data_IF_427782734595
#
_entry.id   IF_427782734595
#
_cell.length_a   1.000
_cell.length_b   1.000
_cell.length_c   1.000
_cell.angle_alpha   90.00
_cell.angle_beta   90.00
_cell.angle_gamma   90.00
#
_symmetry.space_group_name_H-M   'P 1'
#
loop_
_entity.id
_entity.type
_entity.pdbx_description
1 polymer ?
#
# COMPACT_ATOMS: atom_id res chain seq x y z
N UNK A 1 70.54 -55.06 -21.27
CA UNK A 1 71.53 -54.56 -21.91
C UNK A 1 70.82 -53.12 -21.28
N UNK A 2 71.83 -52.61 -20.16
CA UNK A 2 72.74 -51.77 -20.79
C UNK A 2 72.71 -50.86 -21.10
N UNK A 3 72.30 -49.21 -20.74
CA UNK A 3 73.59 -48.61 -20.55
C UNK A 3 72.95 -47.19 -19.86
N UNK A 4 74.16 -47.07 -18.46
CA UNK A 4 73.86 -45.54 -17.59
C UNK A 4 74.87 -44.44 -18.67
N UNK A 5 73.89 -43.57 -18.21
CA UNK A 5 74.99 -42.25 -17.77
C UNK A 5 74.21 -40.62 -17.65
N UNK A 6 74.03 -40.49 -16.13
CA UNK A 6 75.42 -39.76 -15.37
C UNK A 6 75.13 -38.35 -16.03
N UNK A 7 74.14 -37.63 -14.95
CA UNK A 7 74.60 -35.77 -14.15
C UNK A 7 74.95 -35.10 -14.95
N UNK A 8 74.94 -33.92 -14.92
CA UNK A 8 75.34 -32.44 -14.60
C UNK A 8 74.35 -31.71 -13.57
N UNK A 9 74.64 -31.34 -12.46
CA UNK A 9 74.00 -30.14 -11.83
C UNK A 9 75.00 -28.64 -12.66
N UNK A 10 74.03 -27.60 -12.88
CA UNK A 10 73.83 -26.43 -12.84
C UNK A 10 73.43 -25.97 -11.78
N UNK A 11 74.35 -25.51 -11.07
CA UNK A 11 73.94 -24.29 -9.72
C UNK A 11 73.67 -22.86 -10.57
N UNK A 12 72.16 -22.18 -10.77
CA UNK A 12 72.74 -20.76 -11.02
C UNK A 12 71.83 -20.32 -10.20
N UNK A 13 72.37 -19.34 -9.22
CA UNK A 13 71.96 -18.37 -8.40
C UNK A 13 71.36 -17.15 -9.30
N UNK A 14 69.66 -16.83 -9.11
CA UNK A 14 69.46 -15.44 -10.17
C UNK A 14 68.88 -14.57 -8.66
N UNK A 15 70.07 -13.40 -8.04
CA UNK A 15 69.22 -12.32 -7.31
C UNK A 15 67.76 -12.18 -7.35
N UNK A 16 66.89 -12.34 -6.85
CA UNK A 16 65.53 -11.90 -7.09
C UNK A 16 65.28 -10.07 -6.49
N UNK A 17 65.04 -9.61 -6.76
CA UNK A 17 65.10 -8.05 -6.38
C UNK A 17 63.53 -7.91 -6.61
N UNK A 18 63.24 -7.72 -5.27
CA UNK A 18 61.95 -7.77 -4.54
C UNK A 18 61.18 -6.77 -5.24
N UNK A 19 59.71 -7.01 -5.53
CA UNK A 19 59.11 -5.78 -6.44
C UNK A 19 57.51 -6.04 -4.90
N UNK A 20 57.94 -5.19 -3.88
CA UNK A 20 56.66 -5.10 -3.09
C UNK A 20 55.55 -4.57 -3.86
N UNK A 21 55.19 -5.59 -4.36
CA UNK A 21 53.59 -4.85 -4.77
C UNK A 21 52.50 -5.12 -3.69
N UNK A 22 52.41 -4.05 -2.48
CA UNK A 22 51.48 -3.48 -2.10
C UNK A 22 50.21 -4.17 -2.33
N UNK A 23 49.39 -5.31 -2.35
CA UNK A 23 47.89 -5.10 -3.13
C UNK A 23 47.51 -4.47 -1.88
N UNK A 24 46.94 -3.23 -2.31
CA UNK A 24 46.28 -2.38 -1.50
C UNK A 24 44.41 -3.26 -1.53
N UNK A 25 44.19 -3.94 -0.61
CA UNK A 25 42.99 -4.68 0.04
C UNK A 25 41.92 -2.87 -0.54
N UNK A 26 41.47 -3.25 -1.11
CA UNK A 26 39.92 -2.12 -1.37
C UNK A 26 39.02 -2.31 -0.62
N UNK A 27 39.08 -1.65 0.85
CA UNK A 27 37.95 -2.17 1.42
C UNK A 27 36.89 -1.87 1.03
N UNK A 28 36.07 -2.36 0.42
CA UNK A 28 34.57 -1.81 -0.26
C UNK A 28 33.83 -1.27 1.02
N UNK A 29 33.65 -0.12 1.42
CA UNK A 29 33.09 0.23 2.62
C UNK A 29 31.96 -0.24 1.96
N UNK A 30 30.98 -1.23 2.84
CA UNK A 30 29.34 -0.99 2.48
C UNK A 30 29.20 0.32 3.37
N UNK A 31 28.11 0.89 2.33
CA UNK A 31 27.70 1.90 2.88
C UNK A 31 26.40 1.58 4.00
N UNK A 32 27.22 2.03 5.51
CA UNK A 32 26.06 1.89 6.08
C UNK A 32 24.54 2.40 5.87
N UNK A 33 23.71 1.34 5.77
CA UNK A 33 22.27 1.44 5.26
C UNK A 33 21.67 2.68 6.19
N UNK A 34 21.33 3.36 5.71
CA UNK A 34 20.49 4.57 6.04
C UNK A 34 19.79 4.21 7.11
N UNK A 35 19.43 4.33 8.26
CA UNK A 35 18.92 3.84 9.25
C UNK A 35 17.95 4.67 9.75
N UNK A 36 18.08 6.02 9.18
CA UNK A 36 17.01 7.36 9.64
C UNK A 36 16.82 7.53 8.97
N UNK A 37 15.55 8.98 8.68
CA UNK A 37 15.40 9.60 7.84
C UNK A 37 16.03 10.97 7.86
N UNK A 38 16.04 11.48 6.85
CA UNK A 38 16.62 13.14 7.02
C UNK A 38 16.35 13.98 8.27
N UNK A 39 16.65 15.08 8.74
CA UNK A 39 16.52 16.20 9.71
C UNK A 39 15.14 16.89 9.65
N UNK A 40 14.95 17.04 8.39
CA UNK A 40 13.98 17.85 7.84
C UNK A 40 12.86 17.04 7.38
N UNK A 41 12.67 15.70 7.51
CA UNK A 41 11.11 14.98 6.88
C UNK A 41 9.90 15.09 7.73
N UNK A 42 9.35 15.04 7.66
CA UNK A 42 7.86 14.92 7.99
C UNK A 42 7.04 13.95 7.69
N UNK A 43 6.33 13.57 8.72
CA UNK A 43 4.68 12.61 8.10
C UNK A 43 3.65 13.48 7.60
N UNK A 44 2.88 12.78 6.82
CA UNK A 44 1.29 13.36 6.49
C UNK A 44 0.57 12.25 6.22
N UNK A 45 -0.27 12.37 7.38
CA UNK A 45 -2.03 11.22 6.69
C UNK A 45 -2.96 11.22 5.34
N UNK A 46 -1.80 9.98 4.94
CA UNK A 46 -2.70 9.34 3.51
C UNK A 46 -4.14 8.85 3.23
N UNK A 47 -4.38 8.95 4.73
CA UNK A 47 -5.90 8.62 4.77
C UNK A 47 -6.74 10.11 4.88
N UNK A 48 -7.69 9.87 4.21
CA UNK A 48 -8.66 10.94 4.32
C UNK A 48 -10.36 10.69 4.71
N UNK A 49 -10.68 9.85 4.94
CA UNK A 49 -11.87 9.47 5.66
C UNK A 49 -11.83 8.99 6.68
N UNK A 50 -10.87 9.47 8.16
CA UNK A 50 -10.83 9.16 9.32
C UNK A 50 -12.15 9.26 10.21
N UNK A 51 -13.10 8.32 10.84
CA UNK A 51 -14.17 7.95 12.06
C UNK A 51 -13.83 7.60 13.12
N UNK A 52 -15.12 7.92 14.12
CA UNK A 52 -15.19 7.64 15.45
C UNK A 52 -15.07 6.09 14.95
N UNK A 53 -14.26 4.81 15.98
CA UNK A 53 -14.47 3.41 15.59
C UNK A 53 -13.03 3.26 15.83
N UNK A 54 -12.88 1.67 15.30
CA UNK A 54 -11.32 1.22 14.78
C UNK A 54 -11.00 2.09 13.39
N UNK A 55 -9.81 2.49 13.07
CA UNK A 55 -9.67 2.98 11.46
C UNK A 55 -8.05 2.42 11.46
N UNK A 56 -7.92 2.69 10.09
CA UNK A 56 -6.68 2.35 9.57
C UNK A 56 -5.99 3.61 9.30
N UNK A 57 -4.77 3.91 10.01
CA UNK A 57 -3.80 5.54 9.85
C UNK A 57 -3.16 5.01 8.69
N UNK A 58 -2.83 5.33 7.49
CA UNK A 58 -1.67 5.41 6.88
C UNK A 58 -1.19 6.73 6.97
N UNK A 59 0.01 6.95 7.06
CA UNK A 59 1.24 7.73 6.86
C UNK A 59 2.12 7.62 5.95
N UNK A 60 2.12 8.83 5.15
CA UNK A 60 3.35 8.75 4.21
C UNK A 60 4.40 9.38 5.11
N UNK A 61 5.55 9.78 5.16
CA UNK A 61 7.07 10.40 5.06
C UNK A 61 7.76 10.62 3.64
N UNK A 62 8.28 12.38 3.63
CA UNK A 62 8.20 13.01 2.37
C UNK A 62 9.50 14.19 2.96
N UNK A 63 10.52 14.67 2.11
CA UNK A 63 11.05 15.88 2.33
C UNK A 63 10.90 16.62 1.94
N UNK A 64 10.80 17.98 2.16
CA UNK A 64 10.23 19.64 2.30
C UNK A 64 10.20 19.78 0.47
N UNK A 65 10.83 18.84 -0.38
CA UNK A 65 10.81 19.08 -1.93
C UNK A 65 9.56 18.45 -2.38
N UNK A 66 8.98 17.41 -1.11
CA UNK A 66 8.18 16.90 -2.15
C UNK A 66 8.63 15.10 -2.54
N UNK A 67 9.68 15.10 -2.32
CA UNK A 67 9.85 13.70 -2.46
C UNK A 67 9.78 12.72 -1.39
N UNK A 68 8.61 11.45 -1.78
CA UNK A 68 8.50 10.05 -1.07
C UNK A 68 10.05 9.69 -0.64
N UNK A 69 9.62 9.68 0.61
CA UNK A 69 11.02 8.60 1.21
C UNK A 69 10.55 7.17 2.15
N UNK A 70 9.87 6.36 0.92
CA UNK A 70 9.59 5.01 1.05
C UNK A 70 10.87 4.31 2.41
N UNK A 71 11.22 3.73 3.50
CA UNK A 71 11.79 3.15 4.07
C UNK A 71 11.45 1.97 5.22
N UNK A 72 10.73 0.80 4.21
CA UNK A 72 10.69 -0.20 5.08
C UNK A 72 11.56 -0.58 5.67
N UNK A 73 12.89 -0.07 5.89
CA UNK A 73 14.00 -0.95 6.67
C UNK A 73 13.70 -0.03 8.23
N UNK A 74 13.07 1.01 8.02
CA UNK A 74 13.10 2.09 9.10
C UNK A 74 12.00 1.33 10.04
N UNK A 75 11.97 0.70 10.83
CA UNK A 75 10.75 0.10 11.94
C UNK A 75 10.26 1.94 12.75
N UNK A 76 8.94 1.48 13.03
CA UNK A 76 8.51 3.39 12.70
C UNK A 76 6.99 2.70 14.37
N UNK A 77 6.53 3.64 14.95
CA UNK A 77 6.12 3.51 15.99
C UNK A 77 5.33 5.12 15.72
N UNK A 78 3.99 4.65 15.56
CA UNK A 78 2.46 5.56 15.58
C UNK A 78 2.26 6.02 16.52
N UNK A 79 1.92 7.46 17.42
CA UNK A 79 1.30 7.83 18.68
C UNK A 79 0.37 8.69 17.99
N UNK A 80 -0.96 8.41 18.19
CA UNK A 80 -2.23 9.26 18.04
C UNK A 80 -2.89 9.86 19.84
N UNK A 81 -3.23 10.88 20.27
CA UNK A 81 -3.87 11.24 21.07
C UNK A 81 -4.94 12.77 20.55
N UNK A 82 -5.37 12.73 21.31
CA UNK A 82 -6.56 14.22 21.10
C UNK A 82 -6.30 15.39 21.26
N UNK A 83 -6.19 16.15 21.01
CA UNK A 83 -5.77 17.88 21.10
C UNK A 83 -6.43 17.71 22.44
N UNK A 84 -5.34 18.29 23.46
CA UNK A 84 -5.96 18.83 24.93
C UNK A 84 -6.29 17.51 25.71
N UNK A 85 -5.81 15.98 25.17
CA UNK A 85 -6.11 14.93 26.33
C UNK A 85 -4.59 14.07 25.98
N UNK A 86 -3.39 14.79 25.87
CA UNK A 86 -2.25 14.43 26.14
C UNK A 86 -1.77 13.07 26.36
N UNK A 87 -2.22 12.75 27.76
CA UNK A 87 -2.37 11.70 28.64
C UNK A 87 -2.94 10.58 27.95
N UNK A 88 -4.32 10.45 27.28
CA UNK A 88 -4.86 9.71 26.56
C UNK A 88 -4.26 9.03 25.41
N UNK A 89 -2.84 8.67 25.55
CA UNK A 89 -1.50 8.44 23.52
C UNK A 89 -2.50 7.07 23.41
N UNK A 90 -2.45 6.40 22.41
CA UNK A 90 -2.67 5.09 21.84
C UNK A 90 -1.09 5.47 20.55
N UNK A 91 -0.06 3.94 21.18
CA UNK A 91 1.12 4.06 20.28
C UNK A 91 1.11 2.34 20.08
N UNK A 92 1.15 2.61 18.58
CA UNK A 92 0.97 0.99 17.61
C UNK A 92 2.48 1.23 16.80
N UNK A 93 3.30 0.06 16.61
CA UNK A 93 4.41 -0.13 15.72
C UNK A 93 3.22 -0.57 14.67
N UNK A 94 3.81 0.71 13.58
CA UNK A 94 3.63 0.27 12.21
C UNK A 94 4.02 -0.68 11.41
N UNK A 95 3.25 -1.11 10.85
CA UNK A 95 3.34 -2.18 9.34
C UNK A 95 3.79 -1.05 8.16
N UNK A 96 4.53 -1.64 7.29
CA UNK A 96 5.33 -0.87 5.91
C UNK A 96 4.00 -1.81 4.73
N UNK A 97 3.22 -1.03 3.77
CA UNK A 97 3.16 -1.32 3.03
C UNK A 97 3.53 -0.64 1.14
N UNK A 98 3.93 -1.17 0.30
CA UNK A 98 4.11 -0.66 -0.62
C UNK A 98 3.07 -0.29 -1.56
N UNK A 99 2.98 0.89 -1.86
CA UNK A 99 1.80 1.64 -2.62
C UNK A 99 2.15 1.71 -3.97
N UNK A 100 3.64 1.60 -4.93
CA UNK A 100 3.98 1.34 -6.05
C UNK A 100 5.58 1.05 -5.14
N UNK A 101 5.98 -0.40 -5.54
CA UNK A 101 7.14 -0.89 -5.18
C UNK A 101 8.27 0.13 -5.70
N UNK A 102 9.04 0.34 -4.88
CA UNK A 102 10.37 1.10 -4.51
C UNK A 102 10.29 2.14 -4.74
N UNK A 103 9.06 3.04 -5.14
CA UNK A 103 8.49 4.32 -5.77
C UNK A 103 8.17 5.22 -4.54
N UNK A 104 6.98 4.33 -4.05
CA UNK A 104 6.07 4.98 -2.97
C UNK A 104 5.14 4.03 -2.06
N UNK A 105 5.74 3.68 -0.82
CA UNK A 105 5.10 3.23 0.45
C UNK A 105 4.75 4.28 1.49
N UNK A 106 4.02 3.14 2.43
CA UNK A 106 3.07 3.81 3.43
C UNK A 106 3.04 3.02 4.70
N UNK A 107 3.42 3.75 5.63
CA UNK A 107 3.36 3.10 6.90
C UNK A 107 1.74 3.01 7.69
N UNK A 108 1.35 1.98 7.96
CA UNK A 108 0.06 1.31 8.43
C UNK A 108 -0.05 1.16 10.12
N UNK A 109 -0.73 1.76 10.88
CA UNK A 109 -1.45 1.34 11.76
C UNK A 109 -3.22 1.90 12.21
N UNK A 110 -3.62 0.72 12.92
CA UNK A 110 -4.94 0.26 13.40
C UNK A 110 -4.89 1.49 14.54
N UNK A 111 -6.21 2.51 15.09
CA UNK A 111 -6.21 3.09 16.03
C UNK A 111 -7.47 3.13 16.24
N UNK A 112 -8.07 3.39 18.12
CA UNK A 112 -9.85 3.16 18.14
C UNK A 112 -10.07 4.81 18.50
N UNK A 113 -10.50 5.70 17.74
CA UNK A 113 -10.71 6.95 17.74
C UNK A 113 -12.02 6.95 18.44
N UNK A 114 -12.15 7.31 19.71
CA UNK A 114 -13.49 7.43 20.24
C UNK A 114 -14.56 8.53 20.91
N UNK A 115 -13.71 9.98 20.20
CA UNK A 115 -14.46 10.66 19.77
C UNK A 115 -14.03 11.53 18.67
N UNK A 116 -15.13 12.75 17.59
CA UNK A 116 -14.32 12.80 16.31
C UNK A 116 -13.84 14.36 17.11
N UNK A 117 -13.08 14.83 16.16
CA UNK A 117 -11.98 16.23 16.98
C UNK A 117 -10.82 16.12 15.75
N UNK A 118 -10.30 17.08 15.91
CA UNK A 118 -8.27 17.23 16.01
C UNK A 118 -7.75 16.14 16.75
N UNK A 119 -6.80 14.96 16.13
CA UNK A 119 -6.25 14.40 16.78
C UNK A 119 -4.60 14.67 16.17
N UNK A 120 -3.94 14.05 17.15
CA UNK A 120 -2.35 14.86 16.96
C UNK A 120 -1.94 13.44 16.69
N UNK A 121 -0.64 13.56 15.70
CA UNK A 121 0.13 12.08 14.80
C UNK A 121 1.46 12.27 15.13
N UNK A 122 1.99 11.47 15.97
CA UNK A 122 3.31 11.57 15.92
C UNK A 122 3.90 10.05 15.47
N UNK A 123 5.65 10.28 14.74
CA UNK A 123 6.01 9.33 14.29
C UNK A 123 7.41 9.36 14.61
N UNK A 124 7.58 8.28 15.37
CA UNK A 124 8.76 7.74 16.46
C UNK A 124 9.81 6.88 15.48
N UNK A 125 10.57 6.76 14.25
CA UNK A 125 11.28 5.96 14.37
C UNK A 125 12.11 5.13 15.31
N UNK A 126 12.34 3.97 14.82
CA UNK A 126 13.39 3.25 16.35
C UNK A 126 14.92 3.92 15.98
N UNK A 127 15.49 4.53 15.15
CA UNK A 127 16.56 5.21 15.22
C UNK A 127 16.25 7.10 14.26
N UNK A 128 17.05 7.68 14.92
CA UNK A 128 16.96 9.26 15.24
C UNK A 128 16.10 9.84 15.63
N UNK A 129 15.59 11.01 15.06
CA UNK A 129 14.87 12.47 16.09
C UNK A 129 13.23 11.66 15.34
N UNK A 130 12.10 11.78 16.38
CA UNK A 130 10.97 11.61 16.22
C UNK A 130 11.15 12.98 14.48
N UNK A 131 9.50 12.51 13.88
CA UNK A 131 9.15 12.94 12.94
C UNK A 131 8.34 14.76 13.73
N UNK A 132 8.35 16.04 12.76
CA UNK A 132 7.35 16.87 13.42
C UNK A 132 5.86 16.13 13.66
N UNK A 133 5.52 16.43 15.21
CA UNK A 133 3.84 15.86 15.13
C UNK A 133 3.02 16.73 13.64
N UNK A 134 1.93 15.91 13.30
CA UNK A 134 0.72 16.48 12.42
C UNK A 134 -1.11 16.28 13.29
N UNK A 135 -1.76 17.06 12.72
CA UNK A 135 -2.55 17.22 13.04
C UNK A 135 -3.33 16.31 11.66
N UNK A 136 -4.75 15.55 12.38
CA UNK A 136 -5.41 14.86 11.39
C UNK A 136 -7.20 15.03 12.11
N UNK A 137 -8.04 15.01 11.15
CA UNK A 137 -9.35 15.32 11.77
C UNK A 137 -9.89 14.02 11.42
N UNK A 138 -10.61 13.27 12.51
CA UNK A 138 -11.74 12.40 13.03
C UNK A 138 -13.18 12.94 12.99
N UNK A 139 -13.87 12.27 11.92
CA UNK A 139 -15.52 12.61 12.21
C UNK A 139 -16.34 11.69 12.89
N UNK A 140 -17.67 12.02 13.23
CA UNK A 140 -17.90 11.59 13.67
C UNK A 140 -18.93 10.20 13.35
N UNK A 141 -18.91 10.19 11.96
CA UNK A 141 -19.30 9.25 11.26
C UNK A 141 -18.32 9.89 9.71
N UNK A 142 -18.12 8.57 9.17
CA UNK A 142 -17.58 8.59 7.74
C UNK A 142 -17.71 8.63 6.87
N UNK A 143 -17.40 9.21 5.75
CA UNK A 143 -18.43 10.07 4.06
C UNK A 143 -18.54 8.92 3.19
N UNK A 144 -17.92 7.51 3.68
CA UNK A 144 -18.00 6.14 2.88
C UNK A 144 -18.74 5.37 3.65
N UNK A 145 -19.20 4.51 2.63
CA UNK A 145 -20.08 3.35 3.59
C UNK A 145 -19.17 2.91 4.82
N UNK A 146 -20.11 2.80 6.31
CA UNK A 146 -19.66 2.86 7.34
C UNK A 146 -19.28 0.80 7.69
N UNK A 147 -18.23 0.72 8.06
CA UNK A 147 -18.46 -0.85 8.89
C UNK A 147 -19.29 -1.67 9.62
N UNK A 148 -19.74 -2.19 9.58
CA UNK A 148 -21.42 -2.75 9.65
C UNK A 148 -22.81 -2.38 8.99
N UNK A 149 -22.47 -1.62 7.79
CA UNK A 149 -23.44 -0.86 7.55
C UNK A 149 -23.68 -1.87 6.27
N UNK A 150 -25.42 -1.86 5.76
CA UNK A 150 -25.69 -2.52 4.24
C UNK A 150 -24.56 -2.38 2.73
N UNK A 151 -24.26 -2.72 2.78
CA UNK A 151 -23.81 -2.57 1.47
C UNK A 151 -24.74 -1.77 0.03
N UNK A 152 -24.44 -0.92 -0.61
CA UNK A 152 -25.47 -0.29 -1.19
C UNK A 152 -25.60 -0.99 -2.30
N UNK A 153 -26.78 -1.47 -3.24
CA UNK A 153 -27.05 -2.16 -4.06
C UNK A 153 -26.65 -1.55 -5.34
N UNK A 154 -25.74 -0.90 -5.75
CA UNK A 154 -24.84 -0.04 -6.74
C UNK A 154 -25.24 -0.77 -8.37
N UNK A 155 -25.94 -0.28 -9.26
CA UNK A 155 -26.00 -0.97 -10.67
C UNK A 155 -24.55 -0.53 -10.93
N UNK A 156 -23.58 -1.62 -11.26
CA UNK A 156 -22.51 -1.48 -11.93
C UNK A 156 -22.02 -1.77 -12.72
N UNK A 157 -21.82 -1.10 -13.99
CA UNK A 157 -21.37 -2.33 -15.66
C UNK A 157 -20.69 -3.24 -15.72
N UNK A 158 -21.18 -4.19 -16.67
CA UNK A 158 -20.29 -5.43 -16.66
C UNK A 158 -20.16 -5.87 -18.23
N UNK A 159 -19.12 -6.54 -18.29
CA UNK A 159 -18.73 -7.34 -19.60
C UNK A 159 -20.00 -7.61 -20.70
N UNK A 160 -20.88 -7.82 -20.00
CA UNK A 160 -22.62 -8.43 -20.35
C UNK A 160 -23.37 -7.07 -21.08
N UNK A 161 -22.73 -5.93 -20.30
CA UNK A 161 -23.32 -4.59 -20.70
C UNK A 161 -22.84 -4.12 -21.87
N UNK A 162 -21.53 -3.41 -21.50
CA UNK A 162 -20.42 -2.97 -22.73
C UNK A 162 -19.20 -4.23 -23.05
N UNK A 163 -18.44 -3.37 -23.75
CA UNK A 163 -17.19 -3.89 -23.98
C UNK A 163 -15.92 -3.29 -23.23
N UNK A 164 -15.06 -4.42 -22.87
CA UNK A 164 -14.20 -3.39 -21.46
C UNK A 164 -13.46 -2.48 -21.72
N UNK A 165 -12.96 -1.68 -22.87
CA UNK A 165 -12.61 -0.79 -23.19
C UNK A 165 -13.38 0.65 -22.57
N UNK A 166 -14.72 0.18 -22.35
CA UNK A 166 -15.84 1.04 -22.55
C UNK A 166 -16.32 1.02 -20.93
N UNK A 167 -15.86 0.39 -20.34
CA UNK A 167 -16.25 -0.12 -18.80
C UNK A 167 -14.94 0.58 -18.12
N UNK A 168 -13.56 0.49 -18.42
CA UNK A 168 -12.32 0.98 -17.49
C UNK A 168 -11.91 1.76 -18.22
N UNK A 169 -10.72 2.55 -17.74
CA UNK A 169 -9.65 2.81 -18.11
C UNK A 169 -8.29 2.19 -18.07
N UNK A 170 -8.31 0.89 -17.37
CA UNK A 170 -7.02 0.17 -17.73
C UNK A 170 -6.91 -0.22 -18.41
N UNK A 171 -5.26 -0.66 -18.49
CA UNK A 171 -4.47 -0.39 -20.09
C UNK A 171 -4.42 -1.74 -20.14
N UNK A 172 -4.66 -2.96 -19.19
CA UNK A 172 -4.44 -4.42 -19.15
C UNK A 172 -5.63 -5.28 -18.52
N UNK A 173 -7.09 -4.92 -18.82
CA UNK A 173 -8.24 -4.95 -17.56
C UNK A 173 -8.17 -6.58 -17.74
N UNK A 174 -7.78 -7.60 -16.14
CA UNK A 174 -8.47 -8.83 -16.08
C UNK A 174 -9.84 -8.59 -16.23
N UNK A 175 -10.94 -9.38 -17.33
CA UNK A 175 -12.18 -9.78 -17.26
C UNK A 175 -12.39 -10.42 -16.25
N UNK A 176 -12.12 -10.58 -15.38
CA UNK A 176 -12.74 -11.76 -14.25
C UNK A 176 -13.07 -10.78 -12.93
N UNK A 177 -12.71 -9.34 -13.27
CA UNK A 177 -13.52 -8.35 -12.52
C UNK A 177 -14.69 -7.75 -12.56
N UNK A 178 -15.03 -7.97 -14.17
CA UNK A 178 -16.29 -7.37 -14.21
C UNK A 178 -17.61 -8.21 -14.86
N UNK A 179 -17.57 -9.15 -14.20
CA UNK A 179 -17.99 -10.59 -14.64
C UNK A 179 -19.87 -10.39 -14.14
N UNK A 180 -19.56 -9.08 -12.95
CA UNK A 180 -20.94 -9.35 -12.28
C UNK A 180 -21.32 -7.86 -11.67
N UNK A 181 -22.33 -6.97 -11.34
CA UNK A 181 -22.38 -6.38 -11.02
C UNK A 181 -22.18 -5.83 -9.59
N UNK A 182 -22.12 -4.40 -8.91
CA UNK A 182 -21.96 -5.03 -7.20
C UNK A 182 -23.43 -5.22 -6.76
N UNK A 183 -24.39 -4.82 -6.57
CA UNK A 183 -25.91 -5.72 -6.37
C UNK A 183 -25.69 -7.12 -6.68
N UNK A 184 -25.27 -7.72 -7.89
CA UNK A 184 -25.34 -8.96 -8.07
C UNK A 184 -24.39 -9.77 -7.00
N UNK A 185 -23.14 -9.44 -7.08
CA UNK A 185 -21.75 -9.67 -5.62
C UNK A 185 -22.52 -9.21 -4.11
N UNK A 186 -23.09 -8.33 -3.89
CA UNK A 186 -23.45 -8.06 -2.62
C UNK A 186 -24.74 -9.18 -2.08
N UNK A 187 -25.89 -9.90 -3.17
CA UNK A 187 -26.83 -10.61 -3.21
C UNK A 187 -26.69 -12.04 -3.35
N UNK A 188 -25.35 -12.37 -3.79
CA UNK A 188 -24.43 -13.47 -3.98
C UNK A 188 -24.72 -14.31 -3.07
N UNK A 189 -24.67 -14.20 -1.99
CA UNK A 189 -24.35 -15.13 -0.59
C UNK A 189 -23.04 -15.37 -0.67
N UNK A 190 -21.96 -14.99 -1.36
CA UNK A 190 -20.70 -15.24 -1.07
C UNK A 190 -20.13 -13.79 -0.59
N UNK A 191 -18.57 -13.73 0.22
CA UNK A 191 -18.10 -12.68 0.27
C UNK A 191 -17.53 -11.18 -1.23
N UNK A 192 -17.40 -10.50 -0.88
CA UNK A 192 -16.99 -9.96 -2.31
C UNK A 192 -15.88 -8.65 -1.84
N UNK A 193 -14.73 -8.80 -2.36
CA UNK A 193 -14.05 -7.45 -2.45
C UNK A 193 -14.24 -6.44 -3.68
N UNK A 194 -14.89 -5.71 -3.13
CA UNK A 194 -14.86 -4.64 -4.44
C UNK A 194 -14.15 -3.19 -4.55
N UNK A 195 -13.60 -3.07 -5.58
CA UNK A 195 -12.38 -2.13 -5.42
C UNK A 195 -12.99 -1.14 -6.78
N UNK A 196 -12.90 0.52 -6.05
CA UNK A 196 -13.24 1.88 -7.03
C UNK A 196 -11.69 2.52 -7.21
N UNK A 197 -11.67 2.15 -8.60
CA UNK A 197 -10.32 3.07 -8.83
C UNK A 197 -10.22 3.39 -10.31
N UNK A 198 -9.33 4.24 -10.64
CA UNK A 198 -9.42 4.43 -12.12
C UNK A 198 -7.86 5.00 -12.85
N UNK A 199 -7.52 3.58 -12.89
CA UNK A 199 -6.24 4.00 -13.19
C UNK A 199 -5.56 4.76 -14.40
N UNK A 200 -6.06 5.17 -15.28
CA UNK A 200 -6.01 5.75 -16.36
C UNK A 200 -5.91 7.78 -15.62
N UNK A 201 -6.81 8.31 -14.95
CA UNK A 201 -7.16 9.60 -14.35
C UNK A 201 -6.48 9.43 -12.81
N UNK A 202 -6.16 8.47 -12.02
CA UNK A 202 -5.99 8.39 -10.69
C UNK A 202 -4.82 9.49 -10.45
N UNK A 203 -4.65 10.65 -9.44
CA UNK A 203 -4.19 11.77 -9.17
C UNK A 203 -2.52 11.06 -8.47
N UNK A 204 -2.92 10.24 -7.92
CA UNK A 204 -2.18 9.65 -6.79
C UNK A 204 -1.45 8.42 -7.74
N UNK A 205 -1.68 8.41 -8.65
CA UNK A 205 -0.61 6.94 -9.53
C UNK A 205 -1.16 5.32 -9.02
N UNK A 206 -1.78 5.20 -7.53
CA UNK A 206 -2.11 3.97 -7.43
C UNK A 206 -3.24 3.16 -8.01
N UNK A 207 -3.97 3.40 -8.12
CA UNK A 207 -5.38 3.16 -8.48
C UNK A 207 -4.75 2.03 -9.32
N UNK A 208 -4.28 1.67 -10.91
CA UNK A 208 -3.36 0.71 -11.53
C UNK A 208 -2.49 -0.31 -10.59
N UNK A 209 -1.40 -0.17 -9.60
CA UNK A 209 -0.71 -0.71 -8.61
C UNK A 209 -1.69 -1.47 -7.68
N UNK A 210 -2.86 -0.64 -7.16
CA UNK A 210 -3.53 -0.96 -6.28
C UNK A 210 -4.41 -2.67 -6.98
N UNK A 211 -5.42 -2.32 -7.77
CA UNK A 211 -5.83 -3.53 -8.97
C UNK A 211 -4.77 -4.85 -9.47
N UNK A 212 -3.35 -4.54 -9.87
CA UNK A 212 -2.47 -4.97 -10.05
C UNK A 212 -2.38 -6.07 -8.74
N UNK A 213 -2.35 -5.31 -7.64
CA UNK A 213 -2.12 -6.65 -6.18
C UNK A 213 -3.52 -7.31 -5.76
N UNK A 214 -4.51 -6.53 -6.03
CA UNK A 214 -5.95 -7.27 -6.22
C UNK A 214 -5.71 -8.35 -6.68
N UNK A 215 -5.60 -8.44 -7.92
CA UNK A 215 -5.30 -9.80 -8.73
C UNK A 215 -3.69 -10.50 -8.21
N UNK A 216 -3.15 -10.30 -7.63
CA UNK A 216 -1.85 -11.28 -7.57
C UNK A 216 -2.48 -11.70 -6.23
N UNK A 217 -3.32 -11.30 -4.99
CA UNK A 217 -3.73 -11.93 -3.93
C UNK A 217 -5.26 -13.05 -4.20
N UNK A 218 -6.24 -11.69 -5.65
CA UNK A 218 -7.58 -12.80 -5.51
C UNK A 218 -6.98 -14.55 -5.60
N UNK A 219 -6.13 -15.05 -6.00
CA UNK A 219 -6.01 -16.89 -6.06
C UNK A 219 -5.96 -17.11 -4.65
N UNK A 220 -5.72 -16.32 -3.66
CA UNK A 220 -5.61 -16.86 -2.43
C UNK A 220 -7.35 -17.22 -2.08
N UNK A 221 -8.25 -16.00 -2.61
CA UNK A 221 -9.64 -16.30 -1.50
C UNK A 221 -10.84 -16.79 -2.70
N UNK A 222 -10.49 -17.82 -3.93
CA UNK A 222 -11.52 -18.80 -4.05
C UNK A 222 -13.11 -18.60 -4.02
N UNK A 223 -12.90 -18.25 -2.69
CA UNK A 223 -14.71 -18.12 -2.58
C UNK A 223 -15.24 -16.82 -2.34
N UNK A 224 -14.46 -16.06 -3.05
CA UNK A 224 -14.55 -14.37 -2.55
C UNK A 224 -14.77 -13.81 -3.80
N UNK A 225 -15.77 -13.02 -3.99
CA UNK A 225 -15.95 -12.21 -5.34
C UNK A 225 -15.34 -10.86 -5.97
N UNK A 226 -14.33 -10.89 -6.97
CA UNK A 226 -13.34 -9.68 -6.69
C UNK A 226 -14.40 -8.88 -8.03
N UNK A 227 -14.37 -7.55 -7.58
CA UNK A 227 -14.77 -6.47 -8.70
C UNK A 227 -14.53 -5.53 -8.87
N UNK A 228 -13.48 -4.89 -9.99
CA UNK A 228 -13.18 -3.29 -10.07
C UNK A 228 -14.42 -2.29 -10.81
N UNK A 229 -14.70 -1.68 -9.70
CA UNK A 229 -15.40 -0.49 -10.43
C UNK A 229 -14.93 0.74 -10.93
N UNK A 230 -14.86 1.13 -12.21
CA UNK A 230 -14.42 2.31 -12.50
C UNK A 230 -15.33 3.50 -12.39
N UNK A 231 -14.25 4.92 -11.45
CA UNK A 231 -15.48 5.66 -10.58
C UNK A 231 -15.67 6.45 -11.34
N UNK A 232 -15.40 6.99 -13.26
CA UNK A 232 -15.76 7.93 -14.51
C UNK A 232 -16.41 6.90 -15.13
N UNK A 233 -17.40 7.83 -15.93
CA UNK A 233 -17.96 7.20 -17.21
C UNK A 233 -16.94 8.04 -18.34
N UNK A 234 -17.68 8.03 -19.37
CA UNK A 234 -16.88 8.74 -20.96
C UNK A 234 -15.60 8.60 -21.26
N UNK A 235 -14.79 7.75 -20.94
CA UNK A 235 -12.94 7.65 -20.59
C UNK A 235 -12.67 8.41 -21.62
N UNK A 236 -13.13 7.70 -23.29
CA UNK A 236 -12.46 8.38 -24.02
C UNK A 236 -12.53 10.45 -24.41
N UNK A 237 -13.29 10.75 -23.23
CA UNK A 237 -13.69 11.79 -23.45
C UNK A 237 -13.41 13.19 -22.42
N UNK A 238 -11.77 13.12 -22.04
CA UNK A 238 -11.47 13.79 -20.57
C UNK A 238 -11.96 15.23 -20.88
N UNK A 239 -13.65 15.76 -21.22
CA UNK A 239 -13.88 17.21 -21.04
C UNK A 239 -15.46 16.57 -20.28
N UNK A 240 -15.70 15.52 -21.16
CA UNK A 240 -17.32 15.27 -20.12
C UNK A 240 -17.17 13.77 -19.47
N UNK A 241 -15.82 13.76 -19.05
CA UNK A 241 -16.09 12.47 -17.76
C UNK A 241 -16.79 12.80 -16.62
N UNK A 242 -17.48 12.17 -16.10
CA UNK A 242 -18.66 12.21 -14.85
C UNK A 242 -18.42 11.19 -14.30
N UNK A 243 -18.43 11.04 -12.36
CA UNK A 243 -18.49 10.19 -11.52
C UNK A 243 -20.11 9.28 -12.20
N UNK A 244 -19.54 7.62 -11.88
CA UNK A 244 -20.23 6.89 -11.77
C UNK A 244 -21.21 6.52 -10.48
N UNK A 245 -22.83 6.52 -10.68
CA UNK A 245 -23.45 6.57 -9.70
C UNK A 245 -23.29 6.09 -8.13
N UNK A 246 -22.58 5.01 -8.54
CA UNK A 246 -21.80 4.18 -6.90
C UNK A 246 -20.97 4.88 -6.19
N UNK A 247 -20.09 5.73 -7.04
CA UNK A 247 -19.04 7.00 -6.38
C UNK A 247 -19.84 7.37 -5.43
N UNK A 248 -21.17 8.31 -5.43
CA UNK A 248 -21.79 9.05 -4.62
C UNK A 248 -22.53 7.93 -3.49
N UNK A 249 -23.38 6.75 -3.90
CA UNK A 249 -23.37 5.63 -3.40
C UNK A 249 -23.14 5.44 -2.29
N UNK A 250 -21.49 4.62 -2.07
CA UNK A 250 -20.93 4.57 -1.93
C UNK A 250 -20.21 5.55 -0.87
N UNK A 251 -20.01 7.10 -1.24
CA UNK A 251 -19.76 7.89 -0.78
C UNK A 251 -18.53 8.41 -0.93
N UNK A 252 -17.64 8.02 -2.03
CA UNK A 252 -16.37 7.35 -2.12
C UNK A 252 -15.28 9.33 -2.59
N UNK A 253 -14.99 9.86 -1.54
CA UNK A 253 -14.14 11.25 -2.07
C UNK A 253 -12.69 11.21 -2.76
N UNK A 254 -12.25 9.74 -2.57
CA UNK A 254 -11.09 9.81 -3.36
C UNK A 254 -10.89 8.44 -4.19
N UNK A 255 -9.66 8.24 -4.75
CA UNK A 255 -9.41 6.62 -5.22
C UNK A 255 -7.92 6.46 -4.98
N UNK A 256 -7.78 5.25 -4.70
CA UNK A 256 -8.67 3.69 -4.88
C UNK A 256 -9.28 3.81 -3.09
N UNK A 257 -10.60 3.01 -3.23
CA UNK A 257 -10.83 2.21 -2.44
C UNK A 257 -11.27 0.82 -2.22
N UNK A 258 -11.17 0.48 -1.53
CA UNK A 258 -11.42 -1.49 -0.95
C UNK A 258 -12.47 -1.42 -0.10
N UNK A 259 -13.49 -2.05 -0.34
CA UNK A 259 -14.55 -2.70 0.75
C UNK A 259 -14.59 -3.99 0.39
N UNK A 260 -14.19 -4.35 1.48
CA UNK A 260 -14.83 -6.23 2.00
C UNK A 260 -16.13 -6.20 2.29
N UNK A 261 -16.89 -6.55 1.54
CA UNK A 261 -18.66 -7.11 1.89
C UNK A 261 -18.39 -8.53 2.40
N UNK A 262 -19.01 -8.85 3.62
CA UNK A 262 -19.73 -10.07 4.22
C UNK A 262 -20.67 -10.68 3.59
N UNK A 263 -21.19 -12.17 3.11
CA UNK A 263 -21.70 -13.47 2.42
C UNK A 263 -23.00 -12.50 3.09
N UNK A 264 -23.37 -12.52 3.60
CA UNK A 264 -24.69 -11.30 4.13
C UNK A 264 -25.00 -9.63 4.06
N UNK A 265 -24.29 -8.93 2.58
CA UNK A 265 -24.02 -7.53 2.28
C UNK A 265 -23.76 -6.69 3.60
N UNK A 266 -23.05 -6.63 4.44
CA UNK A 266 -22.21 -6.18 5.66
C UNK A 266 -21.04 -5.74 4.49
N UNK A 267 -20.92 -4.57 4.94
CA UNK A 267 -19.39 -3.69 5.17
C UNK A 267 -18.60 -4.17 6.18
N UNK A 268 -17.56 -5.43 6.39
CA UNK A 268 -16.80 -5.58 7.23
C UNK A 268 -15.65 -4.88 7.02
N UNK A 269 -15.02 -4.44 6.28
CA UNK A 269 -13.76 -3.79 6.46
C UNK A 269 -13.81 -2.66 5.14
N UNK A 270 -13.01 -1.47 5.02
CA UNK A 270 -12.95 -0.62 4.05
C UNK A 270 -11.23 0.32 4.65
N UNK A 271 -10.82 0.37 3.32
CA UNK A 271 -9.41 0.62 2.76
C UNK A 271 -9.39 1.78 2.14
N UNK A 272 -8.66 2.90 2.43
CA UNK A 272 -8.21 3.74 0.73
C UNK A 272 -7.12 3.30 0.74
N UNK A 273 -6.75 3.51 -0.84
CA UNK A 273 -5.41 3.21 -0.98
C UNK A 273 -4.97 1.41 -1.34
N UNK A 274 -4.11 1.50 -0.62
CA UNK A 274 -3.59 -0.07 -1.59
C UNK A 274 -3.36 -1.02 -0.09
N UNK A 275 -4.09 -2.26 -0.15
CA UNK A 275 -4.55 -3.50 0.38
C UNK A 275 -3.43 -4.70 0.29
N UNK A 276 -3.06 -5.08 1.64
CA UNK A 276 -2.60 -6.54 1.35
C UNK A 276 -3.28 -7.63 1.88
N UNK A 277 -3.34 -9.12 0.99
CA UNK A 277 -3.68 -10.11 1.68
C UNK A 277 -4.35 -10.51 2.99
N UNK A 278 -3.16 -10.12 4.23
CA UNK A 278 -3.81 -9.85 5.53
C UNK A 278 -4.79 -9.29 5.70
N UNK A 279 -4.93 -8.02 5.19
CA UNK A 279 -5.84 -7.48 5.80
C UNK A 279 -7.56 -7.73 5.08
N UNK A 280 -7.26 -8.57 3.79
CA UNK A 280 -8.23 -9.17 3.60
C UNK A 280 -8.71 -10.25 4.13
N UNK A 281 -7.97 -11.23 4.67
CA UNK A 281 -8.14 -12.23 5.26
C UNK A 281 -8.75 -12.14 6.82
N UNK A 282 -8.12 -10.98 7.43
CA UNK A 282 -8.15 -10.75 8.70
C UNK A 282 -10.07 -9.64 8.44
N UNK A 283 -10.36 -9.22 7.48
CA UNK A 283 -11.76 -9.02 7.31
C UNK A 283 -12.81 -9.73 6.46
N UNK A 284 -12.73 -11.18 5.93
CA UNK A 284 -13.23 -12.27 6.09
C UNK A 284 -13.18 -12.98 7.71
N UNK A 285 -12.83 -12.99 8.09
CA UNK A 285 -12.77 -13.73 9.27
C UNK A 285 -11.89 -14.76 9.51
N UNK A 286 -10.45 -15.29 8.33
CA UNK A 286 -10.09 -16.02 8.45
C UNK A 286 -8.63 -15.66 9.49
N UNK A 287 -8.99 -16.44 10.53
CA UNK A 287 -8.14 -16.33 11.40
C UNK A 287 -6.70 -17.61 10.96
N UNK A 288 -5.65 -17.12 11.25
CA UNK A 288 -4.45 -18.01 11.27
C UNK A 288 -4.69 -19.38 11.90
#
# INVERSE_FOLDING_TARGET
MRTRLLLLAVLLLVAACGDDSATTATTTTVADAVTTFPEDAFGFAASSDLAVGHERLLVAVSDPVGARLPKPEIPVTITVWLQGREFQRQSVAAGFIWAIPEVSGLYRANFDFDVPGIWVVSVQPASGAPLPDFPIQVQEFPRTVAVGAAAPLSDSVTIHDAPLEEITSDTDPDPSLYQMSIAEAVTSGRPSVIVFATPKFCQTAICGPTLDHILEIKPAFPGVNFLHVEVFTNLDDPANIQTVPAVDEWGIPTEPWVFVVDATGIVVARFEGVIDADEIAVALGAQE
#
